data_IF_806816391595
#
_entry.id   IF_806816391595
#
_cell.length_a   1.000
_cell.length_b   1.000
_cell.length_c   1.000
_cell.angle_alpha   90.00
_cell.angle_beta   90.00
_cell.angle_gamma   90.00
#
_symmetry.space_group_name_H-M   'P 1'
#
loop_
_entity.id
_entity.type
_entity.pdbx_description
1 polymer ?
#
# COMPACT_ATOMS: atom_id res chain seq x y z
N UNK A 1 4.35 33.09 21.06
CA UNK A 1 4.24 32.37 21.76
C UNK A 1 4.19 30.90 21.95
N UNK A 2 5.43 29.50 22.52
CA UNK A 2 4.97 28.10 21.88
C UNK A 2 3.95 27.45 23.15
N UNK A 3 3.48 26.65 22.65
CA UNK A 3 2.33 25.94 23.69
C UNK A 3 2.67 25.63 25.24
N UNK A 4 1.59 25.76 26.18
CA UNK A 4 1.75 24.99 27.59
C UNK A 4 2.57 23.76 27.80
N UNK A 5 3.80 23.80 28.14
CA UNK A 5 4.44 22.11 27.85
C UNK A 5 4.48 21.59 29.47
N UNK A 6 4.34 20.94 29.71
CA UNK A 6 5.00 20.16 31.11
C UNK A 6 4.11 18.55 31.74
N UNK A 7 3.97 18.52 33.15
CA UNK A 7 3.35 17.49 33.12
C UNK A 7 2.02 17.22 32.97
N UNK A 8 1.84 15.93 32.68
CA UNK A 8 0.46 15.25 31.64
C UNK A 8 -0.92 15.17 33.21
N UNK A 9 -0.02 15.67 34.24
CA UNK A 9 -0.89 15.48 35.89
C UNK A 9 -1.21 17.12 36.07
N UNK A 10 -0.89 18.49 35.07
CA UNK A 10 -1.25 19.78 35.09
C UNK A 10 -2.15 19.78 33.94
N UNK A 11 -3.66 19.68 33.89
CA UNK A 11 -4.30 19.96 32.91
C UNK A 11 -4.65 21.58 32.23
N UNK A 12 -3.78 22.24 32.85
CA UNK A 12 -3.09 23.21 31.77
C UNK A 12 -2.51 22.78 30.57
N UNK A 13 -1.78 22.22 30.68
CA UNK A 13 -0.61 21.54 29.58
C UNK A 13 -1.47 21.11 28.01
N UNK A 14 -0.51 21.28 27.20
CA UNK A 14 -1.30 20.61 25.95
C UNK A 14 0.03 19.94 25.60
N UNK A 15 1.11 19.92 25.81
CA UNK A 15 2.24 19.04 25.39
C UNK A 15 2.54 18.21 26.72
N UNK A 16 2.89 17.16 26.77
CA UNK A 16 3.67 16.74 27.64
C UNK A 16 5.63 16.11 27.37
N UNK A 17 5.74 15.10 28.20
CA UNK A 17 7.22 15.12 28.06
C UNK A 17 7.38 14.32 26.78
N UNK A 18 8.48 14.23 26.41
CA UNK A 18 9.14 13.43 25.62
C UNK A 18 9.46 11.87 26.13
N UNK A 19 9.64 10.47 25.41
CA UNK A 19 9.81 9.16 26.01
C UNK A 19 11.24 9.37 26.79
N UNK A 20 12.29 9.65 25.95
CA UNK A 20 13.18 10.08 26.15
C UNK A 20 14.19 11.21 25.98
N UNK A 21 15.37 11.44 26.11
CA UNK A 21 16.16 13.12 26.50
C UNK A 21 16.29 12.93 24.64
N UNK A 22 16.35 14.04 24.45
CA UNK A 22 16.57 14.35 22.45
C UNK A 22 17.76 13.85 22.77
N UNK A 23 17.98 13.09 21.40
CA UNK A 23 19.19 12.34 20.82
C UNK A 23 19.18 12.53 19.34
N UNK A 24 20.38 12.05 18.87
CA UNK A 24 20.27 11.49 17.56
C UNK A 24 19.97 12.37 16.21
N UNK A 25 19.13 12.41 15.59
CA UNK A 25 18.41 13.00 14.17
C UNK A 25 17.19 14.34 15.08
N UNK A 26 17.19 14.13 16.32
CA UNK A 26 16.27 15.03 16.98
C UNK A 26 17.20 16.12 17.35
N UNK A 27 18.27 15.49 18.40
CA UNK A 27 19.37 16.60 18.68
C UNK A 27 19.90 17.49 18.05
N UNK A 28 19.95 16.70 16.71
CA UNK A 28 20.61 17.56 15.83
C UNK A 28 19.30 18.92 15.17
N UNK A 29 18.58 18.17 14.70
CA UNK A 29 17.34 19.31 14.66
C UNK A 29 17.04 20.42 14.94
N UNK A 30 17.17 20.13 16.70
CA UNK A 30 17.27 21.47 17.86
C UNK A 30 18.80 22.51 17.60
N UNK A 31 19.75 21.52 17.71
CA UNK A 31 20.76 22.29 17.45
C UNK A 31 21.33 23.06 15.69
N UNK A 32 20.73 22.93 15.26
CA UNK A 32 21.32 22.70 13.63
C UNK A 32 20.20 23.59 12.70
N UNK A 33 20.35 24.55 11.98
CA UNK A 33 19.60 25.14 10.79
C UNK A 33 20.26 24.65 9.16
N UNK A 34 19.44 24.51 8.50
CA UNK A 34 20.03 24.26 7.01
C UNK A 34 20.01 25.78 6.32
N UNK A 35 20.92 25.92 5.18
CA UNK A 35 21.13 27.04 4.45
C UNK A 35 19.35 27.95 4.03
N UNK A 36 19.28 29.39 4.67
CA UNK A 36 18.60 29.49 4.70
C UNK A 36 16.98 29.27 5.64
N UNK A 37 17.01 28.46 6.39
CA UNK A 37 16.37 28.15 7.61
C UNK A 37 16.40 29.28 9.08
N UNK A 38 15.38 29.46 9.08
CA UNK A 38 15.26 30.20 10.38
C UNK A 38 14.17 29.37 11.42
N UNK A 39 14.30 30.16 12.41
CA UNK A 39 13.66 29.33 13.44
C UNK A 39 12.24 30.93 13.04
N UNK A 40 10.96 30.38 13.01
CA UNK A 40 9.80 30.94 13.67
C UNK A 40 9.35 30.66 15.47
N UNK A 41 9.62 29.56 15.89
CA UNK A 41 9.81 29.55 16.99
C UNK A 41 10.74 28.05 17.79
N UNK A 42 11.56 29.02 17.74
CA UNK A 42 12.99 28.70 18.71
C UNK A 42 12.98 27.38 19.39
N UNK A 43 13.56 26.37 19.70
CA UNK A 43 13.35 25.04 20.78
C UNK A 43 13.84 25.42 22.08
N UNK A 44 12.91 25.52 23.00
CA UNK A 44 13.35 25.41 24.52
C UNK A 44 12.59 24.06 25.48
N UNK A 45 13.18 24.38 26.77
CA UNK A 45 12.91 23.17 27.75
C UNK A 45 12.25 23.80 28.86
N UNK A 46 10.36 22.95 29.01
CA UNK A 46 10.56 23.96 30.40
C UNK A 46 10.44 22.99 31.64
N UNK A 47 9.81 23.54 32.46
CA UNK A 47 10.48 23.05 33.67
C UNK A 47 11.51 23.38 34.16
N UNK A 48 12.06 24.57 33.72
CA UNK A 48 13.43 25.02 34.53
C UNK A 48 14.43 24.06 33.10
N UNK A 49 14.13 23.76 32.05
CA UNK A 49 15.29 23.59 31.48
C UNK A 49 15.50 21.97 31.53
N UNK A 50 14.23 21.39 32.30
CA UNK A 50 14.30 19.89 31.81
C UNK A 50 14.03 19.65 30.62
N UNK A 51 15.18 17.84 30.64
CA UNK A 51 15.77 17.86 29.25
C UNK A 51 14.51 16.77 28.25
N UNK A 52 13.49 16.68 29.03
CA UNK A 52 12.45 15.68 29.02
C UNK A 52 10.77 16.51 28.46
N UNK A 53 11.28 17.83 28.71
CA UNK A 53 10.09 18.98 28.76
C UNK A 53 10.29 19.61 27.41
N UNK A 54 10.52 19.47 26.32
CA UNK A 54 10.83 19.91 25.17
C UNK A 54 9.35 20.78 24.51
N UNK A 55 9.64 21.84 24.58
CA UNK A 55 8.17 22.76 23.81
C UNK A 55 8.25 22.84 22.77
N UNK A 56 6.99 22.69 21.78
CA UNK A 56 7.14 22.84 20.44
C UNK A 56 7.93 23.82 19.44
N UNK A 57 8.19 23.67 18.31
CA UNK A 57 9.06 24.47 17.85
C UNK A 57 9.12 24.54 16.21
N UNK A 58 9.26 25.46 15.70
CA UNK A 58 9.08 25.44 14.27
C UNK A 58 10.59 26.52 13.26
N UNK A 59 10.85 25.73 12.73
CA UNK A 59 11.54 25.70 11.41
C UNK A 59 11.06 26.19 10.25
N UNK A 60 10.89 27.42 9.48
CA UNK A 60 10.44 28.21 8.35
C UNK A 60 11.62 28.45 7.45
N UNK A 61 11.43 28.32 5.95
CA UNK A 61 12.51 28.11 5.14
C UNK A 61 13.26 26.83 4.68
N UNK A 62 12.09 25.06 5.30
CA UNK A 62 12.97 24.43 4.49
C UNK A 62 13.17 23.67 3.44
N UNK A 63 14.18 24.01 2.57
CA UNK A 63 14.00 23.72 1.34
C UNK A 63 14.41 21.95 1.04
N UNK A 64 13.81 21.50 0.03
CA UNK A 64 13.71 20.18 -0.48
C UNK A 64 14.90 18.94 -0.57
N UNK A 65 15.16 18.09 0.06
CA UNK A 65 16.49 17.39 -0.22
C UNK A 65 16.92 17.91 1.55
N UNK A 66 16.94 18.80 2.41
CA UNK A 66 17.29 19.18 3.71
C UNK A 66 17.23 18.25 4.63
N UNK A 67 18.19 18.64 5.91
CA UNK A 67 18.03 17.45 6.77
C UNK A 67 16.76 16.91 7.25
N UNK A 68 15.93 18.17 7.68
CA UNK A 68 14.51 17.97 8.30
C UNK A 68 13.59 17.32 7.31
N UNK A 69 13.46 17.40 6.31
CA UNK A 69 12.84 17.15 4.82
C UNK A 69 13.01 15.68 5.21
N UNK A 70 14.12 15.11 5.14
CA UNK A 70 14.15 13.50 4.63
C UNK A 70 14.22 12.70 5.60
N UNK A 71 14.13 13.74 7.06
CA UNK A 71 14.11 12.76 8.26
C UNK A 71 12.91 12.71 9.28
N UNK A 72 12.71 11.84 9.98
CA UNK A 72 11.78 12.01 11.00
C UNK A 72 12.52 11.79 12.17
N UNK A 73 12.23 12.53 13.30
CA UNK A 73 12.00 13.74 14.35
C UNK A 73 11.65 12.73 15.32
N UNK A 74 10.61 12.56 15.37
CA UNK A 74 10.21 11.73 16.70
C UNK A 74 10.04 13.10 17.76
N UNK A 75 9.65 14.46 17.37
CA UNK A 75 9.47 15.59 18.95
C UNK A 75 8.89 16.36 18.19
N UNK A 76 8.31 17.21 19.30
CA UNK A 76 7.89 18.24 18.89
C UNK A 76 8.16 19.54 17.92
N UNK A 77 8.93 18.91 16.60
CA UNK A 77 9.85 20.27 15.86
C UNK A 77 8.83 20.39 14.42
N UNK A 78 7.85 21.23 13.92
CA UNK A 78 7.61 21.23 12.86
C UNK A 78 8.81 21.71 11.66
N UNK A 79 8.67 21.59 10.59
CA UNK A 79 9.23 22.22 9.82
C UNK A 79 8.40 22.91 8.31
N UNK A 80 8.87 24.30 8.33
CA UNK A 80 7.63 24.85 6.82
C UNK A 80 8.36 24.66 5.67
N UNK A 81 8.03 24.55 4.51
CA UNK A 81 8.19 24.36 3.43
C UNK A 81 7.46 24.73 2.37
N UNK A 82 7.99 25.48 1.14
CA UNK A 82 7.40 26.17 0.63
C UNK A 82 6.99 25.29 -0.99
N UNK A 83 5.85 25.32 -1.41
CA UNK A 83 5.45 24.81 -2.79
C UNK A 83 5.66 26.18 -3.70
N UNK A 84 5.63 25.65 -5.38
CA UNK A 84 5.34 26.72 -6.14
C UNK A 84 3.85 26.30 -6.82
N UNK A 85 3.16 25.18 -6.65
CA UNK A 85 2.41 24.66 -6.82
C UNK A 85 1.62 23.49 -6.52
N UNK A 86 0.21 22.45 -5.92
CA UNK A 86 0.08 21.46 -5.64
C UNK A 86 0.84 20.59 -6.13
N UNK A 87 0.93 20.36 -7.55
CA UNK A 87 1.99 19.48 -8.24
C UNK A 87 3.21 19.00 -7.50
N UNK A 88 3.79 20.60 -7.38
CA UNK A 88 4.98 20.34 -6.48
C UNK A 88 5.08 19.70 -4.98
N UNK A 89 3.84 20.65 -4.70
CA UNK A 89 3.64 20.06 -3.07
C UNK A 89 4.04 18.58 -3.16
N UNK A 90 3.03 17.70 -4.01
CA UNK A 90 3.29 16.27 -3.71
C UNK A 90 4.11 15.44 -4.10
N UNK A 91 5.38 16.57 -5.16
CA UNK A 91 6.50 15.97 -5.48
C UNK A 91 7.59 15.61 -4.70
N UNK A 92 7.25 16.62 -3.09
CA UNK A 92 8.26 17.00 -2.29
C UNK A 92 7.92 16.34 -1.00
N UNK A 93 6.11 15.97 -0.95
CA UNK A 93 6.68 15.13 0.16
C UNK A 93 6.51 13.62 -0.29
N UNK A 94 6.51 13.14 -1.28
CA UNK A 94 7.00 11.90 -2.18
C UNK A 94 7.97 11.21 -2.00
N UNK A 95 8.95 12.68 -2.09
CA UNK A 95 10.62 12.14 -2.22
C UNK A 95 10.87 11.81 -0.63
N UNK A 96 10.51 11.98 0.28
CA UNK A 96 10.18 10.98 1.98
C UNK A 96 10.74 9.80 1.66
N UNK A 97 10.29 9.37 0.83
CA UNK A 97 10.50 7.82 0.80
C UNK A 97 8.84 7.06 1.44
N UNK A 98 9.02 8.22 2.57
CA UNK A 98 7.80 7.45 3.68
C UNK A 98 6.44 7.68 3.01
N UNK A 99 5.40 7.34 3.63
CA UNK A 99 3.99 6.70 3.00
C UNK A 99 3.23 6.71 4.51
N UNK A 100 3.20 7.63 5.35
CA UNK A 100 2.08 7.04 6.40
C UNK A 100 1.36 7.21 6.85
N UNK A 101 1.24 8.74 6.58
CA UNK A 101 0.20 9.89 6.53
C UNK A 101 0.25 11.20 6.03
N UNK A 102 -0.99 11.27 5.04
CA UNK A 102 -0.71 13.02 4.54
C UNK A 102 -2.10 13.38 4.70
N UNK A 103 -2.04 14.70 4.79
CA UNK A 103 -3.18 16.15 4.64
C UNK A 103 -2.69 17.12 3.51
N UNK A 104 -4.42 17.07 3.68
CA UNK A 104 -4.75 18.50 2.59
C UNK A 104 -5.60 19.19 2.92
N UNK A 105 -5.12 20.48 2.85
CA UNK A 105 -6.28 21.24 3.40
C UNK A 105 -6.27 22.38 2.26
N UNK A 106 -7.88 22.08 1.68
CA UNK A 106 -8.00 22.72 0.32
C UNK A 106 -9.69 22.62 -0.05
N UNK A 107 -10.70 23.53 -0.31
CA UNK A 107 -12.04 23.27 -0.52
C UNK A 107 -12.24 23.17 -1.77
N UNK A 108 -10.89 23.27 -3.04
CA UNK A 108 -11.34 22.73 -4.28
C UNK A 108 -11.37 21.40 -4.28
N UNK A 109 -12.29 20.79 -4.78
CA UNK A 109 -12.57 19.59 -5.66
C UNK A 109 -11.60 19.19 -6.25
N UNK A 110 -10.96 19.70 -7.71
CA UNK A 110 -9.94 19.24 -8.08
C UNK A 110 -8.97 19.20 -7.58
N UNK A 111 -8.40 19.87 -6.83
CA UNK A 111 -7.15 19.82 -6.09
C UNK A 111 -7.45 18.71 -4.98
N UNK A 112 -8.19 18.68 -4.09
CA UNK A 112 -8.40 17.13 -3.75
C UNK A 112 -8.66 15.62 -4.46
N UNK A 113 -8.66 16.07 -5.55
CA UNK A 113 -8.56 14.80 -6.66
C UNK A 113 -7.68 14.56 -7.19
N UNK A 114 -6.90 15.59 -7.74
CA UNK A 114 -5.46 15.58 -7.91
C UNK A 114 -4.20 15.00 -6.95
N UNK A 115 -4.51 15.36 -5.78
CA UNK A 115 -3.89 15.33 -4.93
C UNK A 115 -4.24 12.99 -4.25
N UNK A 116 -5.42 13.26 -4.11
CA UNK A 116 -5.55 11.72 -3.92
C UNK A 116 -5.05 10.96 -5.01
N UNK A 117 -5.08 11.09 -6.34
CA UNK A 117 -4.62 10.04 -7.54
C UNK A 117 -3.02 9.81 -7.21
N UNK A 118 -2.06 11.35 -6.86
CA UNK A 118 -1.06 10.91 -6.57
C UNK A 118 0.33 11.00 -5.52
N UNK A 119 -0.60 11.77 -4.30
CA UNK A 119 0.07 11.50 -3.16
C UNK A 119 0.31 9.81 -2.89
N UNK A 120 1.53 8.92 -2.12
CA UNK A 120 2.34 8.02 -1.73
C UNK A 120 1.53 8.08 0.12
N UNK A 121 0.77 7.98 0.23
CA UNK A 121 0.24 7.43 1.65
C UNK A 121 -0.64 6.55 1.97
N UNK A 122 -0.37 5.36 2.90
CA UNK A 122 -1.64 5.40 2.89
C UNK A 122 -2.60 5.48 3.39
N UNK A 123 -2.56 6.41 4.86
CA UNK A 123 -3.68 6.99 5.10
C UNK A 123 -3.87 8.82 4.76
N UNK A 124 -5.17 8.92 4.19
CA UNK A 124 -4.96 10.53 3.35
C UNK A 124 -6.41 11.00 4.35
N UNK A 125 -5.75 12.36 4.33
CA UNK A 125 -6.84 13.28 5.52
C UNK A 125 -7.04 14.55 4.81
N UNK A 126 -8.56 14.95 4.48
CA UNK A 126 -8.69 16.05 3.95
C UNK A 126 -9.78 17.15 4.63
N UNK A 127 -9.38 17.87 5.00
CA UNK A 127 -9.61 19.47 6.05
C UNK A 127 -10.05 18.82 7.21
N UNK A 128 -9.08 17.93 8.07
CA UNK A 128 -8.63 17.53 9.17
C UNK A 128 -7.19 17.18 9.23
N UNK A 129 -7.17 17.19 10.73
CA UNK A 129 -5.98 16.88 11.56
C UNK A 129 -5.48 15.39 10.41
N UNK A 130 -4.26 14.81 10.82
CA UNK A 130 -3.59 13.46 10.21
C UNK A 130 -3.31 12.39 11.34
N UNK A 131 -3.51 12.64 12.54
CA UNK A 131 -3.98 11.74 13.64
C UNK A 131 -5.12 11.87 14.48
N UNK A 132 -4.89 10.78 15.28
CA UNK A 132 -6.25 9.81 15.75
C UNK A 132 -7.16 9.14 14.76
N UNK A 133 -6.42 8.09 13.86
CA UNK A 133 -6.72 7.00 13.42
C UNK A 133 -7.57 6.33 14.49
N UNK A 134 -9.34 6.03 13.95
CA UNK A 134 -10.37 5.30 14.56
C UNK A 134 -10.35 3.56 13.92
N UNK A 135 -10.20 2.97 14.60
CA UNK A 135 -10.68 1.50 14.00
C UNK A 135 -11.64 1.54 13.08
N UNK A 136 -12.02 0.67 11.85
CA UNK A 136 -12.69 0.32 11.17
C UNK A 136 -13.56 1.77 10.47
N UNK A 137 -13.29 3.12 10.89
CA UNK A 137 -12.69 4.40 9.90
C UNK A 137 -11.61 4.52 9.27
N UNK A 138 -10.71 4.69 9.63
CA UNK A 138 -9.66 4.87 9.11
C UNK A 138 -8.06 3.64 9.46
N UNK A 139 -8.83 2.81 9.00
CA UNK A 139 -7.40 1.34 8.71
C UNK A 139 -6.07 1.43 9.27
N UNK A 140 -5.30 1.77 9.60
CA UNK A 140 -3.94 2.18 9.73
C UNK A 140 -2.75 1.08 9.34
N UNK A 141 -1.93 2.01 8.28
CA UNK A 141 -0.60 1.33 7.78
C UNK A 141 0.10 2.44 6.63
N UNK A 142 1.36 2.20 6.37
CA UNK A 142 1.58 3.03 5.35
C UNK A 142 1.77 2.27 4.37
N UNK A 143 2.88 3.17 3.10
CA UNK A 143 3.39 2.50 2.11
C UNK A 143 5.00 2.93 2.15
N UNK A 144 5.84 2.33 1.23
CA UNK A 144 7.21 2.94 1.12
C UNK A 144 7.78 2.46 2.33
N UNK A 145 8.88 2.94 2.88
CA UNK A 145 9.82 2.88 4.51
C UNK A 145 8.59 2.71 5.35
N UNK A 146 7.40 3.32 5.49
CA UNK A 146 6.34 3.48 6.60
C UNK A 146 5.78 1.94 6.80
N UNK A 147 6.02 0.60 5.67
CA UNK A 147 5.36 -0.56 6.31
C UNK A 147 6.28 -1.68 5.58
N UNK A 148 6.53 -2.67 6.31
CA UNK A 148 6.58 -4.35 6.04
C UNK A 148 6.04 -5.40 6.12
N UNK A 149 5.85 -6.33 4.51
CA UNK A 149 5.10 -7.29 5.15
C UNK A 149 3.99 -6.53 3.74
N UNK A 150 2.57 -7.53 3.96
CA UNK A 150 1.81 -7.44 2.75
C UNK A 150 0.81 -6.39 2.79
N UNK A 151 0.61 -5.40 3.73
CA UNK A 151 0.13 -3.76 3.54
C UNK A 151 -1.09 -4.02 4.21
N UNK A 152 -1.63 -5.01 4.85
CA UNK A 152 -2.69 -5.12 5.67
C UNK A 152 -3.11 -3.94 6.76
N UNK A 153 -4.00 -3.19 6.87
CA UNK A 153 -4.05 -2.42 7.80
C UNK A 153 -4.64 -2.70 8.87
N UNK A 154 -4.00 -2.25 9.97
CA UNK A 154 -4.45 -2.17 11.45
C UNK A 154 -6.01 -1.70 11.83
N UNK A 155 -6.97 -2.06 12.19
CA UNK A 155 -8.62 -2.16 12.28
C UNK A 155 -9.26 -2.23 11.27
N UNK A 156 -8.51 -2.64 10.22
CA UNK A 156 -9.53 -3.13 8.87
C UNK A 156 -9.68 -4.53 8.76
N UNK A 157 -10.58 -4.76 8.01
CA UNK A 157 -11.15 -6.04 7.78
C UNK A 157 -10.17 -7.19 7.68
N UNK A 158 -9.04 -7.07 6.67
CA UNK A 158 -8.04 -8.15 6.48
C UNK A 158 -6.91 -8.42 7.27
N UNK A 159 -7.15 -7.39 8.36
CA UNK A 159 -5.51 -7.50 9.51
C UNK A 159 -5.88 -8.57 9.83
N UNK A 160 -6.54 -9.58 10.52
CA UNK A 160 -6.21 -10.72 10.86
C UNK A 160 -6.41 -11.92 10.17
N UNK A 161 -6.54 -11.77 8.41
CA UNK A 161 -6.40 -12.49 7.91
C UNK A 161 -4.21 -12.90 7.69
N UNK A 162 -3.92 -12.24 8.15
CA UNK A 162 -2.23 -12.51 8.20
C UNK A 162 -1.95 -13.27 8.93
N UNK A 163 -2.68 -13.92 10.15
CA UNK A 163 -2.61 -14.75 11.41
C UNK A 163 -3.15 -16.22 11.32
N UNK A 164 -4.00 -16.04 9.88
CA UNK A 164 -4.75 -17.31 9.23
C UNK A 164 -3.83 -18.28 8.53
N UNK A 165 -4.34 -19.52 8.80
CA UNK A 165 -4.77 -20.80 7.31
C UNK A 165 -5.38 -20.82 6.54
N UNK A 166 -5.82 -20.04 5.70
CA UNK A 166 -6.72 -19.97 5.00
C UNK A 166 -6.92 -21.27 3.91
N UNK A 167 -7.94 -21.74 3.82
CA UNK A 167 -7.83 -22.78 2.96
C UNK A 167 -9.29 -22.72 2.07
N UNK A 168 -9.46 -22.91 0.82
CA UNK A 168 -11.12 -23.09 0.46
C UNK A 168 -11.49 -24.59 0.31
N UNK A 169 -12.79 -24.48 0.13
CA UNK A 169 -13.51 -25.81 -0.57
C UNK A 169 -14.45 -25.33 -1.20
N UNK A 170 -14.29 -25.86 -2.54
CA UNK A 170 -15.47 -25.32 -3.65
C UNK A 170 -16.81 -25.22 -3.30
N UNK A 171 -17.56 -24.42 -2.89
CA UNK A 171 -18.85 -24.38 -2.51
C UNK A 171 -19.78 -23.54 -3.73
N UNK A 172 -19.86 -24.01 -4.73
CA UNK A 172 -20.96 -23.81 -5.23
C UNK A 172 -20.52 -21.92 -6.41
N UNK A 173 -19.23 -22.63 -7.59
CA UNK A 173 -18.95 -21.67 -7.92
C UNK A 173 -20.02 -20.93 -9.02
N UNK A 174 -20.14 -19.37 -9.02
CA UNK A 174 -21.20 -18.78 -9.21
C UNK A 174 -21.15 -19.13 -11.16
N UNK A 175 -22.19 -18.69 -11.58
CA UNK A 175 -22.71 -18.74 -13.20
C UNK A 175 -21.84 -18.05 -14.06
N UNK A 176 -21.70 -18.11 -15.23
CA UNK A 176 -20.76 -17.53 -16.14
C UNK A 176 -20.58 -16.17 -15.83
N UNK A 177 -19.38 -15.36 -15.74
CA UNK A 177 -19.09 -13.85 -15.80
C UNK A 177 -18.22 -14.20 -17.13
N UNK A 178 -18.56 -13.05 -18.11
CA UNK A 178 -18.43 -12.84 -19.40
C UNK A 178 -17.85 -11.68 -19.04
N UNK A 179 -16.47 -11.19 -19.66
CA UNK A 179 -15.81 -10.33 -19.73
C UNK A 179 -14.66 -10.40 -21.20
N UNK A 180 -14.78 -9.68 -22.10
CA UNK A 180 -14.19 -9.62 -22.90
C UNK A 180 -12.68 -10.17 -22.50
N UNK A 181 -12.10 -9.88 -21.42
CA UNK A 181 -10.83 -10.45 -20.96
C UNK A 181 -10.93 -11.95 -21.03
N UNK A 182 -12.02 -12.39 -20.13
CA UNK A 182 -12.53 -13.90 -20.04
C UNK A 182 -12.75 -14.55 -21.24
N UNK A 183 -13.21 -13.59 -22.06
CA UNK A 183 -13.38 -14.61 -23.41
C UNK A 183 -12.83 -14.70 -24.24
N UNK A 184 -11.75 -13.75 -24.12
CA UNK A 184 -10.11 -13.89 -24.77
C UNK A 184 -9.65 -14.92 -24.21
N UNK A 185 -9.32 -15.25 -23.05
CA UNK A 185 -8.54 -16.22 -22.01
C UNK A 185 -9.91 -17.67 -22.73
N UNK A 186 -10.83 -17.34 -22.71
CA UNK A 186 -11.74 -19.07 -23.23
C UNK A 186 -10.67 -19.43 -24.16
N UNK A 187 -10.57 -18.59 -25.46
CA UNK A 187 -10.23 -19.04 -26.85
C UNK A 187 -8.92 -19.27 -26.39
N UNK A 188 -8.10 -18.41 -25.59
CA UNK A 188 -6.61 -19.07 -25.64
C UNK A 188 -6.08 -20.67 -25.06
N UNK A 189 -6.98 -21.21 -23.68
CA UNK A 189 -7.01 -21.63 -23.20
C UNK A 189 -7.28 -23.42 -23.45
N UNK A 190 -8.90 -23.24 -24.32
CA UNK A 190 -9.94 -24.19 -24.69
C UNK A 190 -9.76 -24.59 -26.76
N UNK A 191 -8.55 -23.77 -27.15
CA UNK A 191 -7.78 -24.19 -28.25
C UNK A 191 -6.87 -25.23 -28.67
N UNK A 192 -6.18 -26.02 -26.91
CA UNK A 192 -5.21 -26.64 -27.16
C UNK A 192 -5.75 -27.71 -26.09
N UNK A 193 -5.12 -29.07 -26.97
CA UNK A 193 -5.88 -30.74 -25.39
C UNK A 193 -5.04 -30.49 -24.83
N UNK A 194 -3.52 -29.90 -24.53
CA UNK A 194 -2.57 -30.76 -23.45
C UNK A 194 -3.20 -29.92 -22.86
N UNK A 195 -3.17 -30.37 -21.58
CA UNK A 195 -3.91 -29.40 -19.77
C UNK A 195 -5.10 -28.89 -20.26
N UNK A 196 -6.09 -29.91 -20.74
CA UNK A 196 -7.66 -29.33 -20.75
C UNK A 196 -8.26 -29.32 -19.59
N UNK A 197 -8.20 -30.29 -18.69
CA UNK A 197 -8.83 -30.04 -17.55
C UNK A 197 -8.10 -28.98 -16.34
N UNK A 198 -7.01 -28.90 -16.42
CA UNK A 198 -6.26 -27.50 -15.70
C UNK A 198 -6.57 -26.39 -15.96
N UNK A 199 -6.41 -26.16 -17.59
CA UNK A 199 -7.17 -25.12 -18.34
C UNK A 199 -8.82 -24.84 -17.92
N UNK A 200 -9.48 -25.63 -17.72
CA UNK A 200 -10.83 -25.42 -17.49
C UNK A 200 -10.99 -25.08 -16.19
N UNK A 201 -10.49 -25.81 -15.19
CA UNK A 201 -10.05 -25.39 -13.77
C UNK A 201 -9.72 -23.94 -13.87
N UNK A 202 -8.56 -23.65 -13.91
CA UNK A 202 -8.36 -22.15 -14.00
C UNK A 202 -9.42 -20.80 -14.42
N UNK A 203 -10.00 -21.42 -15.87
CA UNK A 203 -10.84 -20.27 -15.90
C UNK A 203 -12.23 -20.37 -15.49
N UNK A 204 -12.29 -21.54 -14.54
CA UNK A 204 -13.47 -21.41 -13.65
C UNK A 204 -13.72 -20.35 -12.39
N UNK A 205 -11.84 -20.58 -11.84
CA UNK A 205 -11.36 -19.63 -10.90
C UNK A 205 -11.36 -17.94 -11.37
N UNK A 206 -10.78 -18.13 -12.69
CA UNK A 206 -10.87 -16.55 -13.29
C UNK A 206 -11.96 -15.67 -13.06
N UNK A 207 -13.23 -16.74 -13.54
CA UNK A 207 -14.03 -16.00 -13.82
C UNK A 207 -14.36 -15.77 -12.19
N UNK A 208 -14.53 -16.23 -11.28
CA UNK A 208 -14.70 -15.88 -9.55
C UNK A 208 -13.87 -14.62 -9.65
N UNK A 209 -12.53 -14.94 -9.60
CA UNK A 209 -11.68 -13.59 -9.50
C UNK A 209 -12.13 -12.15 -10.29
N UNK A 210 -13.20 -12.44 -11.21
CA UNK A 210 -13.26 -11.46 -11.49
C UNK A 210 -14.34 -10.82 -11.18
N UNK A 211 -15.37 -11.50 -10.68
CA UNK A 211 -16.30 -11.70 -9.74
C UNK A 211 -16.20 -10.37 -8.77
N UNK A 212 -14.75 -11.07 -7.79
CA UNK A 212 -14.61 -10.25 -6.39
C UNK A 212 -13.66 -8.86 -6.73
N UNK A 213 -12.89 -8.92 -7.69
CA UNK A 213 -12.36 -7.87 -8.33
C UNK A 213 -13.16 -6.74 -8.40
N UNK A 214 -14.37 -6.64 -9.27
CA UNK A 214 -15.71 -5.99 -9.63
C UNK A 214 -16.41 -5.51 -7.63
N UNK A 215 -16.60 -6.49 -7.25
CA UNK A 215 -17.61 -5.91 -6.49
C UNK A 215 -16.70 -5.56 -5.06
N UNK A 216 -15.47 -5.72 -4.92
CA UNK A 216 -14.71 -5.41 -3.59
C UNK A 216 -13.29 -4.60 -4.27
N UNK A 217 -12.91 -5.04 -5.21
CA UNK A 217 -11.02 -3.87 -5.45
C UNK A 217 -11.30 -2.98 -5.94
N UNK A 218 -12.50 -3.26 -6.75
CA UNK A 218 -12.63 -1.74 -7.72
C UNK A 218 -13.59 -0.74 -7.01
N UNK A 219 -14.18 -1.25 -5.71
CA UNK A 219 -14.99 -0.42 -5.33
C UNK A 219 -14.75 0.59 -3.87
N UNK A 220 -14.93 1.89 -4.01
CA UNK A 220 -14.98 2.67 -2.05
C UNK A 220 -15.54 2.13 -1.62
N UNK A 221 -14.82 2.20 -0.60
CA UNK A 221 -16.22 1.32 0.99
C UNK A 221 -16.27 2.31 2.05
N UNK A 222 -17.05 2.81 2.22
CA UNK A 222 -17.30 3.52 3.89
C UNK A 222 -18.37 2.97 4.54
N UNK A 223 -17.54 1.50 5.37
CA UNK A 223 -18.28 0.98 6.73
C UNK A 223 -18.79 2.11 7.78
N UNK A 224 -17.94 3.22 7.89
CA UNK A 224 -18.60 4.54 9.26
C UNK A 224 -19.78 4.79 9.17
N UNK A 225 -19.97 5.36 7.60
CA UNK A 225 -21.25 6.26 7.35
C UNK A 225 -21.21 7.70 8.45
N UNK A 226 -20.10 7.93 8.61
CA UNK A 226 -20.18 9.43 9.40
C UNK A 226 -21.02 10.53 8.97
N UNK A 227 -21.74 11.27 9.62
CA UNK A 227 -22.47 12.18 8.52
C UNK A 227 -21.67 13.56 8.64
N UNK A 228 -21.51 13.94 7.44
CA UNK A 228 -20.25 15.38 7.48
C UNK A 228 -18.59 14.68 7.62
N UNK A 229 -18.44 13.68 7.55
CA UNK A 229 -17.31 12.56 7.17
C UNK A 229 -17.50 11.54 6.46
N UNK A 230 -16.46 11.93 5.33
CA UNK A 230 -16.53 10.22 4.48
C UNK A 230 -15.56 9.14 4.91
N UNK A 231 -15.18 8.38 4.71
CA UNK A 231 -14.31 7.37 5.25
C UNK A 231 -13.87 5.98 4.47
N UNK A 232 -13.68 6.44 3.52
CA UNK A 232 -13.32 5.76 2.62
C UNK A 232 -11.86 4.69 2.78
N UNK A 233 -12.07 3.27 2.72
CA UNK A 233 -11.19 2.21 1.98
C UNK A 233 -11.17 1.96 0.86
N UNK A 234 -10.15 1.62 0.04
CA UNK A 234 -10.40 1.40 -1.39
C UNK A 234 -8.81 0.44 -1.52
N UNK A 235 -8.21 0.24 -2.81
CA UNK A 235 -7.46 -0.41 -2.71
C UNK A 235 -6.65 -0.47 -4.18
N UNK A 236 -5.41 0.25 -4.15
CA UNK A 236 -4.43 0.22 -5.25
C UNK A 236 -3.92 -0.45 -5.84
N UNK A 237 -4.01 -0.84 -7.00
CA UNK A 237 -3.10 -2.35 -7.64
C UNK A 237 -1.92 -1.84 -7.50
N UNK A 238 -0.73 -3.05 -7.52
CA UNK A 238 0.31 -2.69 -7.74
C UNK A 238 0.86 -2.87 -9.08
N UNK A 239 2.11 -2.27 -9.13
CA UNK A 239 2.39 -1.92 -10.84
C UNK A 239 2.92 -2.69 -11.77
N UNK A 240 4.04 -3.69 -10.97
CA UNK A 240 4.63 -4.77 -11.30
C UNK A 240 4.56 -5.69 -10.27
N UNK A 241 4.75 -7.27 -10.83
CA UNK A 241 4.36 -8.60 -10.38
C UNK A 241 6.07 -9.38 -10.15
N UNK A 242 6.80 -9.90 -9.87
CA UNK A 242 7.26 -10.60 -10.05
C UNK A 242 6.64 -12.44 -9.45
N UNK A 243 6.21 -13.17 -10.29
CA UNK A 243 5.70 -14.21 -10.08
C UNK A 243 6.51 -15.57 -10.19
N UNK A 244 7.21 -15.68 -8.73
CA UNK A 244 8.32 -17.30 -9.06
C UNK A 244 7.49 -18.56 -8.62
N UNK A 245 7.57 -19.15 -9.94
CA UNK A 245 7.13 -20.60 -10.17
C UNK A 245 8.21 -21.56 -9.14
N UNK A 246 7.73 -22.20 -9.21
CA UNK A 246 8.62 -23.90 -8.91
C UNK A 246 7.91 -25.58 -9.51
N UNK A 247 8.87 -26.51 -9.23
CA UNK A 247 8.74 -27.65 -9.79
C UNK A 247 7.73 -28.00 -8.52
N UNK A 248 6.65 -28.48 -9.01
CA UNK A 248 5.28 -29.18 -8.35
C UNK A 248 4.06 -27.64 -8.05
N UNK A 249 4.54 -26.95 -8.61
CA UNK A 249 3.44 -25.63 -8.69
C UNK A 249 2.15 -26.29 -9.78
N UNK A 250 1.13 -25.93 -9.22
CA UNK A 250 0.03 -26.73 -9.99
C UNK A 250 -0.25 -25.76 -11.35
N UNK A 251 -0.37 -26.06 -12.45
CA UNK A 251 -0.69 -25.23 -13.96
C UNK A 251 -1.93 -24.53 -13.83
N UNK A 252 -2.81 -25.23 -13.15
CA UNK A 252 -4.10 -23.94 -12.76
C UNK A 252 -4.54 -22.73 -11.84
N UNK A 253 -3.24 -23.65 -10.86
CA UNK A 253 -2.86 -21.99 -9.95
C UNK A 253 -2.09 -21.33 -10.70
N UNK A 254 -0.91 -21.38 -10.95
CA UNK A 254 -0.44 -20.25 -12.36
C UNK A 254 -0.89 -19.64 -13.36
N UNK A 255 -1.70 -20.60 -14.07
CA UNK A 255 -2.90 -19.97 -14.87
C UNK A 255 -3.82 -18.70 -14.33
N UNK A 256 -4.21 -19.17 -13.19
CA UNK A 256 -5.48 -18.41 -12.55
C UNK A 256 -4.01 -17.07 -11.86
N UNK A 257 -3.32 -17.29 -11.24
CA UNK A 257 -2.31 -16.17 -10.49
C UNK A 257 -1.83 -15.40 -11.81
N UNK A 258 -1.69 -15.48 -12.90
CA UNK A 258 -0.92 -14.85 -13.87
C UNK A 258 -2.14 -14.08 -14.62
N UNK A 259 -3.25 -14.67 -14.36
CA UNK A 259 -4.50 -14.02 -15.06
C UNK A 259 -4.92 -13.15 -14.10
N UNK A 260 -5.06 -13.42 -12.53
CA UNK A 260 -5.54 -12.45 -12.01
C UNK A 260 -4.14 -10.87 -11.83
N UNK A 261 -3.08 -11.33 -12.13
CA UNK A 261 -2.62 -10.00 -12.16
C UNK A 261 -2.39 -9.27 -13.17
N UNK A 262 -2.40 -9.93 -14.52
CA UNK A 262 -2.83 -8.78 -15.88
C UNK A 262 -4.41 -8.72 -15.52
N UNK A 263 -5.25 -9.66 -15.06
CA UNK A 263 -6.95 -8.68 -14.88
C UNK A 263 -6.41 -7.61 -14.05
N UNK A 264 -5.92 -7.00 -12.98
CA UNK A 264 -5.28 -5.71 -12.22
C UNK A 264 -4.54 -4.91 -12.87
N UNK A 265 -4.51 -5.56 -14.37
CA UNK A 265 -3.57 -4.31 -15.02
C UNK A 265 -1.84 -4.20 -14.92
N UNK A 266 -1.32 -5.01 -13.63
CA UNK A 266 0.30 -4.81 -13.49
C UNK A 266 0.99 -5.96 -14.32
N UNK A 267 2.23 -5.21 -14.96
CA UNK A 267 3.27 -5.76 -15.50
C UNK A 267 3.54 -7.03 -14.87
N UNK A 268 3.17 -8.34 -15.43
CA UNK A 268 4.04 -9.55 -14.64
C UNK A 268 5.38 -10.02 -15.28
N UNK A 269 6.18 -10.68 -14.42
CA UNK A 269 7.41 -11.68 -14.60
C UNK A 269 7.20 -12.90 -13.97
N UNK A 270 7.41 -13.72 -14.80
CA UNK A 270 7.16 -14.95 -14.93
C UNK A 270 8.82 -15.43 -14.52
N UNK A 271 8.94 -16.01 -13.58
CA UNK A 271 10.58 -16.68 -13.11
C UNK A 271 10.54 -17.97 -13.41
N UNK A 272 10.84 -18.77 -14.28
CA UNK A 272 10.83 -20.12 -13.96
C UNK A 272 12.77 -20.63 -13.53
N UNK A 273 12.25 -21.97 -12.97
CA UNK A 273 13.44 -22.80 -12.87
C UNK A 273 14.44 -22.29 -13.47
N UNK A 274 15.29 -22.55 -13.75
CA UNK A 274 16.94 -22.17 -14.97
C UNK A 274 17.44 -23.32 -15.73
N UNK A 275 16.73 -24.87 -15.09
CA UNK A 275 16.96 -26.39 -15.40
C UNK A 275 15.89 -26.99 -15.43
N UNK A 276 14.73 -26.37 -15.20
CA UNK A 276 13.54 -27.25 -15.08
C UNK A 276 12.82 -27.83 -16.77
N UNK A 277 12.48 -28.90 -16.43
CA UNK A 277 11.84 -29.73 -17.91
C UNK A 277 10.53 -30.21 -17.60
N UNK A 278 9.51 -29.58 -16.44
CA UNK A 278 8.64 -29.64 -16.67
C UNK A 278 7.41 -29.55 -18.10
N UNK A 279 6.27 -30.19 -17.68
CA UNK A 279 6.09 -30.12 -18.67
C UNK A 279 4.78 -28.97 -19.22
N UNK A 280 4.50 -28.76 -17.81
CA UNK A 280 3.69 -27.46 -17.69
C UNK A 280 4.34 -26.06 -17.83
N UNK A 281 5.71 -26.17 -17.85
CA UNK A 281 6.40 -24.63 -18.01
C UNK A 281 6.97 -24.66 -19.47
N UNK A 282 7.17 -25.60 -19.87
CA UNK A 282 7.33 -25.93 -21.51
C UNK A 282 6.25 -25.25 -22.18
N UNK A 283 4.78 -26.07 -22.02
CA UNK A 283 4.11 -25.47 -22.34
C UNK A 283 3.90 -23.99 -22.11
N UNK A 284 3.98 -23.25 -21.22
CA UNK A 284 3.77 -22.09 -20.58
C UNK A 284 4.56 -21.16 -21.74
N UNK A 285 5.58 -21.24 -21.98
CA UNK A 285 6.66 -20.69 -22.57
C UNK A 285 6.55 -21.14 -24.12
N UNK A 286 5.61 -21.88 -24.58
CA UNK A 286 5.21 -22.23 -26.09
C UNK A 286 3.92 -21.17 -26.57
N UNK A 287 3.13 -21.21 -25.33
CA UNK A 287 2.24 -20.59 -25.13
C UNK A 287 2.74 -18.90 -24.74
N UNK A 288 3.76 -18.37 -24.92
CA UNK A 288 3.77 -16.81 -23.83
C UNK A 288 2.83 -15.99 -24.72
N UNK A 289 2.72 -15.81 -25.92
CA UNK A 289 2.64 -14.75 -27.11
C UNK A 289 1.33 -14.70 -26.76
N UNK A 290 0.22 -15.68 -26.63
CA UNK A 290 -0.91 -15.28 -26.04
C UNK A 290 -1.69 -14.55 -25.20
N UNK A 291 -0.31 -14.82 -23.83
CA UNK A 291 -0.92 -13.91 -22.54
C UNK A 291 0.00 -13.12 -21.66
N UNK A 292 1.63 -12.99 -22.26
CA UNK A 292 2.76 -11.70 -22.15
C UNK A 292 2.52 -10.63 -23.12
N UNK A 293 2.24 -9.40 -22.40
CA UNK A 293 2.10 -8.24 -22.84
C UNK A 293 3.58 -7.78 -23.13
N UNK A 294 3.34 -6.29 -24.15
CA UNK A 294 4.61 -5.51 -24.24
C UNK A 294 5.50 -5.39 -22.88
N UNK A 295 4.77 -5.31 -21.77
CA UNK A 295 5.74 -4.87 -20.46
C UNK A 295 5.89 -6.15 -19.53
N UNK A 296 5.16 -7.26 -20.41
CA UNK A 296 5.39 -8.90 -19.39
C UNK A 296 6.93 -9.08 -19.50
N UNK A 297 7.33 -10.31 -18.73
CA UNK A 297 8.21 -10.59 -19.15
C UNK A 297 8.41 -12.49 -18.72
N UNK A 298 8.98 -13.44 -19.46
CA UNK A 298 9.41 -14.72 -19.10
C UNK A 298 10.91 -14.79 -18.90
N UNK A 299 11.65 -15.59 -18.01
CA UNK A 299 12.75 -15.92 -17.92
C UNK A 299 13.08 -16.96 -17.13
N UNK A 300 14.51 -17.30 -17.57
CA UNK A 300 14.93 -19.01 -16.42
C UNK A 300 16.01 -18.33 -15.65
N UNK A 301 15.48 -18.11 -14.22
CA UNK A 301 16.60 -18.18 -13.28
C UNK A 301 16.81 -19.14 -12.46
N UNK A 302 18.15 -18.86 -12.15
CA UNK A 302 18.95 -19.14 -10.55
C UNK A 302 18.05 -18.83 -9.36
N UNK A 303 18.89 -18.72 -8.38
CA UNK A 303 18.91 -18.33 -7.23
C UNK A 303 18.80 -16.60 -7.07
N UNK A 304 20.88 -16.52 -7.80
CA UNK A 304 21.41 -15.63 -7.83
C UNK A 304 20.61 -14.30 -8.64
N UNK A 305 20.04 -14.96 -9.67
CA UNK A 305 19.32 -13.73 -10.53
C UNK A 305 18.29 -13.35 -10.44
N UNK A 306 17.47 -14.55 -9.69
CA UNK A 306 16.10 -14.02 -8.65
C UNK A 306 16.52 -13.12 -8.02
N UNK A 307 17.38 -13.13 -7.03
CA UNK A 307 17.70 -12.36 -5.71
C UNK A 307 18.12 -11.15 -6.74
N UNK A 308 18.65 -10.97 -7.64
CA UNK A 308 19.14 -10.06 -8.42
C UNK A 308 17.58 -8.92 -9.23
N UNK A 309 16.77 -9.67 -9.51
CA UNK A 309 15.62 -9.28 -10.06
C UNK A 309 14.80 -8.82 -8.63
N UNK A 310 13.95 -9.20 -7.68
CA UNK A 310 13.44 -9.27 -6.90
C UNK A 310 13.56 -7.63 -6.72
N UNK A 311 14.57 -6.86 -6.52
CA UNK A 311 14.12 -5.49 -5.91
C UNK A 311 13.16 -4.36 -7.12
N UNK A 312 13.45 -4.91 -7.75
CA UNK A 312 12.80 -3.99 -9.30
C UNK A 312 11.81 -4.06 -9.30
N UNK A 313 10.46 -5.31 -8.31
CA UNK A 313 9.34 -5.32 -8.66
C UNK A 313 8.32 -4.96 -7.18
N UNK A 314 7.53 -4.76 -7.49
CA UNK A 314 6.97 -3.99 -5.95
C UNK A 314 5.99 -5.32 -5.49
N UNK A 315 5.93 -6.31 -5.89
CA UNK A 315 5.16 -7.61 -5.11
C UNK A 315 5.84 -8.62 -6.09
N UNK A 316 6.33 -9.65 -5.13
CA UNK A 316 7.09 -11.09 -5.42
C UNK A 316 6.06 -12.38 -5.03
N UNK A 317 5.67 -12.81 -6.03
CA UNK A 317 4.56 -13.91 -5.64
C UNK A 317 5.40 -15.50 -5.57
N UNK A 318 5.44 -16.42 -4.39
CA UNK A 318 5.55 -17.68 -4.87
C UNK A 318 3.74 -18.17 -4.15
N UNK A 319 3.60 -19.20 -4.95
CA UNK A 319 2.46 -19.73 -4.87
C UNK A 319 2.59 -20.56 -3.41
N UNK A 320 3.54 -21.51 -2.98
CA UNK A 320 3.78 -21.89 -2.12
C UNK A 320 4.87 -21.41 -0.89
N UNK A 321 4.97 -21.92 0.71
CA UNK A 321 5.74 -21.32 1.56
C UNK A 321 7.16 -21.91 1.29
N UNK A 322 7.39 -22.99 0.97
CA UNK A 322 8.09 -24.02 1.39
C UNK A 322 8.95 -23.65 -0.18
N UNK A 323 8.27 -23.06 -0.74
CA UNK A 323 9.52 -22.81 -2.35
C UNK A 323 10.33 -21.81 -1.83
N UNK A 324 10.54 -20.80 -1.29
CA UNK A 324 11.19 -19.98 -0.61
C UNK A 324 11.95 -20.00 0.13
N UNK A 325 13.57 -20.42 -0.84
CA UNK A 325 14.49 -20.35 0.48
C UNK A 325 15.54 -19.46 1.58
N UNK A 326 15.78 -19.94 2.37
CA UNK A 326 16.57 -19.25 3.75
C UNK A 326 17.49 -18.10 2.89
N UNK A 327 18.19 -18.56 2.07
CA UNK A 327 19.35 -17.60 0.94
C UNK A 327 18.63 -16.61 0.71
N UNK A 328 17.28 -16.67 0.19
CA UNK A 328 17.09 -15.39 -0.45
C UNK A 328 16.37 -14.50 0.37
N UNK A 329 15.70 -14.93 1.75
CA UNK A 329 15.50 -14.20 2.92
C UNK A 329 16.79 -13.26 3.24
N UNK A 330 17.79 -14.26 3.52
CA UNK A 330 19.10 -13.58 4.16
C UNK A 330 19.67 -12.61 3.21
N UNK A 331 19.20 -12.43 1.81
CA UNK A 331 19.91 -11.80 0.69
C UNK A 331 19.16 -10.52 0.88
N UNK A 332 18.04 -10.14 0.91
CA UNK A 332 17.02 -9.34 0.67
C UNK A 332 17.01 -8.71 2.15
N UNK A 333 17.33 -9.11 3.67
CA UNK A 333 16.59 -8.72 4.89
C UNK A 333 16.89 -7.21 4.52
N UNK A 334 18.20 -6.85 4.43
CA UNK A 334 18.36 -5.24 4.63
C UNK A 334 17.47 -4.00 3.49
N UNK A 335 16.77 -4.85 2.13
CA UNK A 335 16.02 -4.11 1.38
C UNK A 335 14.40 -4.17 2.07
N UNK A 336 13.61 -4.56 3.27
CA UNK A 336 12.55 -4.90 3.61
C UNK A 336 11.68 -5.07 2.42
N UNK A 337 11.99 -5.93 1.69
CA UNK A 337 11.50 -6.29 0.49
C UNK A 337 10.41 -7.62 1.42
N UNK A 338 9.14 -7.30 0.71
CA UNK A 338 8.23 -8.34 1.06
C UNK A 338 7.54 -9.45 0.33
N UNK A 339 8.15 -10.93 0.59
CA UNK A 339 7.78 -11.96 -0.11
C UNK A 339 6.29 -12.45 -0.04
N UNK A 340 5.27 -12.46 -0.62
CA UNK A 340 3.88 -12.87 -0.57
C UNK A 340 4.15 -14.35 -1.34
N UNK A 341 3.89 -15.08 0.05
CA UNK A 341 4.18 -16.82 -0.11
C UNK A 341 2.98 -17.68 0.55
N UNK A 342 2.46 -17.24 0.97
CA UNK A 342 0.84 -17.52 1.48
C UNK A 342 0.41 -18.85 0.36
N UNK A 343 -0.19 -19.59 1.08
CA UNK A 343 -0.53 -21.22 -0.13
C UNK A 343 -1.74 -20.32 -1.25
N UNK A 344 -1.22 -20.40 -2.35
CA UNK A 344 -2.36 -20.32 -3.46
C UNK A 344 -4.00 -20.14 -2.58
N UNK A 345 -4.79 -19.85 -2.96
CA UNK A 345 -6.17 -19.86 -2.63
C UNK A 345 -6.71 -19.57 -3.55
N UNK A 346 -7.59 -20.71 -4.12
CA UNK A 346 -8.94 -20.46 -5.61
C UNK A 346 -9.96 -19.63 -5.40
N UNK A 347 -9.85 -18.72 -4.43
CA UNK A 347 -11.01 -17.69 -4.02
C UNK A 347 -10.85 -16.12 -4.02
N UNK A 348 -10.85 -15.15 -4.69
CA UNK A 348 -10.52 -14.33 -5.70
C UNK A 348 -10.72 -13.10 -4.55
N UNK A 349 -11.78 -13.08 -3.49
CA UNK A 349 -11.84 -12.23 -2.29
C UNK A 349 -10.02 -12.31 -1.75
N UNK A 350 -9.55 -13.80 -1.61
CA UNK A 350 -7.94 -14.09 -0.56
C UNK A 350 -7.08 -13.80 -1.89
N UNK A 351 -6.63 -14.63 -2.77
CA UNK A 351 -6.18 -14.02 -3.72
C UNK A 351 -6.01 -12.93 -4.47
N UNK A 352 -6.48 -12.27 -4.70
CA UNK A 352 -5.98 -10.50 -4.82
C UNK A 352 -5.41 -9.71 -3.91
N UNK A 353 -5.97 -10.17 -2.35
CA UNK A 353 -5.21 -9.07 -2.12
C UNK A 353 -3.82 -8.67 -1.91
N UNK A 354 -3.24 -9.97 -2.35
CA UNK A 354 -1.54 -10.15 -2.64
C UNK A 354 -0.95 -8.93 -3.32
N UNK A 355 -2.39 -8.84 -4.73
CA UNK A 355 -2.03 -7.27 -5.64
C UNK A 355 -2.34 -5.93 -5.39
N UNK A 356 -3.32 -5.99 -4.52
CA UNK A 356 -3.57 -4.41 -3.92
C UNK A 356 -3.04 -4.00 -2.65
N UNK A 357 -2.84 -2.26 -2.71
CA UNK A 357 -2.17 -1.67 -1.41
C UNK A 357 -3.42 -1.32 -0.75
N UNK A 358 -4.25 -1.37 0.41
CA UNK A 358 -4.68 -0.46 1.28
C UNK A 358 -4.37 0.72 0.97
N UNK A 359 -5.61 1.28 1.24
CA UNK A 359 -5.68 2.65 1.42
C UNK A 359 -6.83 3.74 2.24
N UNK A 360 -6.67 4.18 3.35
CA UNK A 360 -8.05 4.99 4.26
C UNK A 360 -7.55 6.50 3.37
N UNK A 361 -8.67 6.73 3.10
CA UNK A 361 -9.56 8.09 2.84
C UNK A 361 -10.65 8.91 3.87
N UNK A 362 -10.29 9.82 4.66
CA UNK A 362 -10.88 10.55 5.61
C UNK A 362 -11.35 12.18 4.87
N UNK A 363 -12.36 11.86 4.68
CA UNK A 363 -12.18 13.53 4.25
C UNK A 363 -13.65 14.29 4.97
N UNK A 364 -13.34 14.89 5.84
CA UNK A 364 -14.36 16.60 6.77
C UNK A 364 -15.02 17.19 5.60
N UNK A 365 -15.62 16.51 4.83
CA UNK A 365 -16.77 17.37 3.88
C UNK A 365 -18.05 18.63 4.34
N UNK A 366 -18.00 18.94 5.82
CA UNK A 366 -18.83 19.63 6.10
C UNK A 366 -18.36 21.14 6.00
N UNK A 367 -19.00 22.20 6.15
CA UNK A 367 -18.70 23.20 6.41
C UNK A 367 -19.12 24.29 7.16
N UNK A 368 -18.77 23.99 8.82
CA UNK A 368 -19.18 24.27 9.92
C UNK A 368 -21.01 23.58 10.24
N UNK A 369 -20.74 22.60 10.01
CA UNK A 369 -21.89 21.66 9.89
C UNK A 369 -22.73 21.78 8.71
N UNK A 370 -22.82 22.70 7.79
CA UNK A 370 -23.57 22.22 6.69
C UNK A 370 -22.90 21.32 5.67
N UNK A 371 -23.34 20.62 5.24
CA UNK A 371 -23.31 19.64 4.33
C UNK A 371 -23.19 19.49 3.01
N UNK A 372 -23.36 20.68 2.66
CA UNK A 372 -23.22 21.06 1.44
C UNK A 372 -24.07 19.97 0.09
N UNK A 373 -23.56 19.85 -0.99
CA UNK A 373 -24.22 18.86 -1.88
C UNK A 373 -24.34 17.45 -1.79
N UNK A 374 -23.47 16.93 -0.98
CA UNK A 374 -23.69 15.75 -0.25
C UNK A 374 -24.26 15.67 0.79
N UNK A 375 -24.94 16.37 1.17
CA UNK A 375 -26.22 16.11 2.29
C UNK A 375 -27.77 16.43 1.08
N UNK A 376 -27.63 16.24 0.37
CA UNK A 376 -28.86 16.55 -0.88
C UNK A 376 -28.25 14.63 -0.81
N UNK A 377 -27.89 13.99 -1.09
CA UNK A 377 -27.56 12.61 -1.28
C UNK A 377 -27.92 11.34 -0.20
N UNK A 378 -27.33 12.12 0.87
CA UNK A 378 -28.26 10.99 2.42
C UNK A 378 -29.59 10.89 1.77
N UNK A 379 -30.25 9.93 1.38
CA UNK A 379 -31.56 9.67 1.76
C UNK A 379 -31.67 9.20 3.11
N UNK A 380 -33.23 10.41 3.48
CA UNK A 380 -33.62 9.94 4.89
C UNK A 380 -33.60 8.52 5.55
N UNK A 381 -32.55 7.54 6.41
CA UNK A 381 -32.32 6.54 6.83
C UNK A 381 -33.81 6.40 7.33
#
# INVERSE_FOLDING_TARGET
ESLQTGSVWDFGNRIGPLSDRPGGKLEKSLGYLDEGETWLVKPDFADRGNPYMLKPSVRWGTKEGDFCHMNELFGPVLSVMRAENLGHAIEIVNATGYGLTSGLESLDQREQEKWKEKIIAGNLYINRGTTGAIVLRQPFGGMGKSAIGSGKKAGGFNYVSQFMNIRYHETNLYESCSTPYIDQMRTLLTRDTVFHEECEAALRHICHFAHWHEVEFLKEHDYAHIRGESNIIRYLPVNNVLLRLQEGDRLEEILTTVMAIKMIGANLHISLPEHSKQAEFLWLESKQASFIGANDAISRDNEESLITLIPNYQRIRFLHPENVSQNIFKRIADQAIYIAREPFVSHGRIELMHYFIEQSISNSYHRYGNLGIQGLHVKEI
#
